data_IF_607175619372
#
_entry.id   IF_607175619372
#
_cell.length_a   1.000
_cell.length_b   1.000
_cell.length_c   1.000
_cell.angle_alpha   90.00
_cell.angle_beta   90.00
_cell.angle_gamma   90.00
#
_symmetry.space_group_name_H-M   'P 1'
#
loop_
_entity.id
_entity.type
_entity.pdbx_description
1 polymer ?
#
# COMPACT_ATOMS: atom_id res chain seq x y z
N UNK A 1 -10.26 10.26 -2.64
CA UNK A 1 -10.35 9.74 -2.06
C UNK A 1 -10.71 8.16 -1.93
N UNK A 2 -10.04 6.96 -1.19
CA UNK A 2 -10.68 6.14 -1.07
C UNK A 2 -11.79 5.64 -0.33
N UNK A 3 -12.68 5.13 0.15
CA UNK A 3 -13.15 4.97 1.50
C UNK A 3 -11.58 4.81 2.29
N UNK A 4 -11.31 5.27 3.29
CA UNK A 4 -10.17 5.26 4.01
C UNK A 4 -10.35 3.80 5.03
N UNK A 5 -9.55 2.68 4.64
CA UNK A 5 -9.47 1.92 5.62
C UNK A 5 -8.20 2.11 6.26
N UNK A 6 -7.99 1.82 7.82
CA UNK A 6 -6.72 2.78 8.21
C UNK A 6 -5.52 2.13 7.96
N UNK A 7 -4.66 2.01 8.66
CA UNK A 7 -3.63 2.06 8.32
C UNK A 7 -3.12 0.34 8.77
N UNK A 8 -3.84 0.10 10.06
CA UNK A 8 -3.26 -0.90 10.51
C UNK A 8 -4.23 -2.54 9.25
N UNK A 9 -5.61 -2.18 9.26
CA UNK A 9 -5.96 -2.83 7.83
C UNK A 9 -5.39 -3.35 6.69
N UNK A 10 -4.66 -1.99 6.23
CA UNK A 10 -3.91 -1.55 5.24
C UNK A 10 -2.52 -2.68 5.26
N UNK A 11 -1.73 -2.40 6.55
CA UNK A 11 -0.76 -3.70 6.75
C UNK A 11 -1.24 -4.86 7.01
N UNK A 12 -2.33 -5.63 7.36
CA UNK A 12 -2.73 -6.61 7.40
C UNK A 12 -3.19 -7.05 5.90
N UNK A 13 -3.37 -6.46 5.39
CA UNK A 13 -3.80 -6.95 3.94
C UNK A 13 -2.08 -7.33 3.54
N UNK A 14 -1.40 -6.43 3.38
CA UNK A 14 -0.01 -6.78 2.87
C UNK A 14 0.48 -8.10 3.49
N UNK A 15 0.42 -7.92 4.80
CA UNK A 15 0.71 -9.25 5.96
C UNK A 15 0.13 -10.42 5.11
N UNK A 16 -0.94 -10.53 5.22
CA UNK A 16 -1.42 -12.10 4.81
C UNK A 16 -1.23 -12.32 3.60
N UNK A 17 -1.14 -11.00 2.36
CA UNK A 17 -0.34 -11.59 1.38
C UNK A 17 1.02 -12.03 1.06
N UNK A 18 2.05 -11.32 1.88
CA UNK A 18 3.31 -11.69 1.69
C UNK A 18 3.30 -13.47 2.20
N UNK A 19 2.20 -13.75 3.02
CA UNK A 19 1.60 -15.48 3.39
C UNK A 19 1.15 -16.08 2.73
N UNK A 20 1.12 -15.82 1.31
CA UNK A 20 0.41 -16.27 0.13
C UNK A 20 -1.26 -16.49 0.47
N UNK A 21 -1.78 -15.48 0.94
CA UNK A 21 -3.19 -15.79 1.04
C UNK A 21 -3.90 -15.19 -0.21
N UNK A 22 -4.82 -15.96 -1.11
CA UNK A 22 -5.83 -15.42 -1.97
C UNK A 22 -6.50 -13.99 -1.79
N UNK A 23 -6.79 -13.18 -2.52
CA UNK A 23 -7.77 -11.87 -2.05
C UNK A 23 -9.17 -12.49 -1.88
N UNK A 24 -9.70 -13.86 -1.37
CA UNK A 24 -10.88 -13.37 -0.92
C UNK A 24 -10.54 -14.38 0.31
N UNK A 25 -9.30 -14.83 0.91
CA UNK A 25 -8.65 -15.04 2.21
C UNK A 25 -8.46 -14.21 2.75
N UNK A 26 -8.12 -12.47 2.05
CA UNK A 26 -7.58 -11.99 2.96
C UNK A 26 -8.81 -10.79 2.90
N UNK A 27 -9.85 -11.09 2.38
CA UNK A 27 -10.84 -10.16 2.87
C UNK A 27 -11.75 -10.77 3.55
N UNK A 28 -12.07 -11.84 3.63
CA UNK A 28 -12.18 -13.06 5.43
C UNK A 28 -11.44 -12.27 6.14
N UNK A 29 -10.21 -12.39 6.31
CA UNK A 29 -9.52 -12.34 7.75
C UNK A 29 -9.12 -10.82 8.18
N UNK A 30 -9.57 -9.79 6.70
CA UNK A 30 -9.78 -8.10 7.21
C UNK A 30 -10.96 -7.84 7.30
N UNK A 31 -12.08 -8.36 6.62
CA UNK A 31 -13.59 -7.88 7.10
C UNK A 31 -13.69 -6.70 6.28
N UNK A 32 -12.69 -6.76 4.77
CA UNK A 32 -13.30 -5.60 3.60
C UNK A 32 -13.04 -6.09 2.14
N UNK A 33 -14.29 -5.80 1.52
CA UNK A 33 -14.09 -6.31 0.54
C UNK A 33 -13.15 -6.81 -0.07
N UNK A 34 -13.26 -7.82 -1.06
CA UNK A 34 -12.07 -8.31 -1.92
C UNK A 34 -11.61 -7.27 -2.94
N UNK A 35 -12.91 -6.29 -3.35
CA UNK A 35 -12.24 -4.98 -4.42
C UNK A 35 -11.43 -4.26 -3.69
N UNK A 36 -11.60 -3.99 -2.88
CA UNK A 36 -11.03 -2.77 -1.82
C UNK A 36 -9.57 -3.77 -1.56
N UNK A 37 -9.43 -4.57 -1.25
CA UNK A 37 -8.00 -6.14 -0.92
C UNK A 37 -6.98 -5.88 -2.34
N UNK A 38 -7.93 -5.83 -3.71
CA UNK A 38 -7.04 -6.03 -4.68
C UNK A 38 -6.38 -4.75 -4.95
N UNK A 39 -7.75 -3.67 -4.81
CA UNK A 39 -6.90 -2.10 -4.80
C UNK A 39 -5.83 -2.06 -3.62
N UNK A 40 -5.53 -2.32 -2.60
CA UNK A 40 -4.36 -2.01 -1.59
C UNK A 40 -3.55 -2.55 -2.00
N UNK A 41 -3.18 -3.93 -2.44
CA UNK A 41 -2.41 -4.63 -3.09
C UNK A 41 -1.79 -4.31 -4.33
N UNK A 42 -2.87 -3.76 -4.94
CA UNK A 42 -1.81 -2.91 -6.56
C UNK A 42 -1.30 -1.68 -6.15
N UNK A 43 -1.92 -0.39 -4.83
CA UNK A 43 -0.99 -0.08 -4.61
C UNK A 43 0.04 -0.05 -3.60
N UNK A 44 0.28 -1.41 -3.21
CA UNK A 44 1.27 -1.66 -2.21
C UNK A 44 2.51 -2.35 -3.49
N UNK A 45 2.15 -2.75 -4.48
CA UNK A 45 2.75 -3.16 -5.48
C UNK A 45 4.11 -2.03 -6.02
N UNK A 46 2.53 -0.73 -6.35
CA UNK A 46 3.28 0.49 -6.98
C UNK A 46 4.28 1.10 -6.02
N UNK A 47 3.92 1.30 -4.95
CA UNK A 47 5.16 2.33 -4.07
C UNK A 47 6.61 1.18 -3.86
N UNK A 48 6.06 -0.24 -3.75
CA UNK A 48 7.73 -1.02 -3.33
C UNK A 48 8.39 -1.08 -5.12
N UNK A 49 7.28 -1.11 -6.21
CA UNK A 49 8.17 -0.90 -7.29
C UNK A 49 9.11 0.26 -7.45
N UNK A 50 8.35 1.18 -7.05
CA UNK A 50 8.49 2.61 -7.38
C UNK A 50 9.85 3.30 -6.36
N UNK A 51 10.37 2.34 -5.52
CA UNK A 51 10.81 2.24 -4.58
C UNK A 51 12.27 2.57 -4.84
N UNK A 52 13.45 2.87 -4.48
CA UNK A 52 14.77 2.57 -4.11
C UNK A 52 15.20 1.56 -3.40
N UNK A 53 14.73 1.51 -2.20
CA UNK A 53 14.64 0.11 -1.25
C UNK A 53 13.32 -0.66 -1.15
N UNK A 54 13.29 -1.44 -2.18
CA UNK A 54 11.99 -2.28 -2.51
C UNK A 54 11.74 -3.11 -1.20
N UNK A 55 12.22 -3.81 -0.90
CA UNK A 55 12.44 -4.89 0.09
C UNK A 55 12.02 -4.19 1.50
N UNK A 56 12.74 -2.92 2.01
CA UNK A 56 12.46 -2.34 2.76
C UNK A 56 11.13 -1.57 3.19
N UNK A 57 11.23 -0.82 1.96
CA UNK A 57 9.53 -0.15 1.68
C UNK A 57 8.26 -1.54 2.08
N UNK A 58 8.54 -2.67 1.00
CA UNK A 58 7.69 -3.47 1.60
C UNK A 58 7.81 -4.20 3.44
N UNK A 59 8.73 -4.44 3.98
CA UNK A 59 8.62 -4.35 5.18
C UNK A 59 8.40 -3.52 6.13
N UNK A 60 8.21 -2.22 5.71
CA UNK A 60 7.90 -1.23 6.71
C UNK A 60 6.35 -1.30 5.95
N UNK A 61 5.51 -1.41 5.09
CA UNK A 61 4.63 -1.19 4.89
C UNK A 61 3.59 -2.60 5.90
N UNK A 62 4.50 -3.90 6.00
CA UNK A 62 3.84 -5.05 6.16
C UNK A 62 3.88 -4.94 8.16
N UNK A 63 5.28 -3.83 8.51
CA UNK A 63 5.19 -3.32 9.75
C UNK A 63 3.59 -2.40 10.35
N UNK A 64 3.05 -1.92 9.36
CA UNK A 64 1.99 -0.93 9.23
C UNK A 64 3.46 0.54 9.87
N UNK A 65 4.80 0.75 9.63
CA UNK A 65 5.54 1.80 9.73
C UNK A 65 5.74 2.94 8.33
N UNK A 66 5.16 2.37 7.22
CA UNK A 66 5.31 3.00 6.25
C UNK A 66 4.12 4.25 5.84
N UNK A 67 4.39 5.66 5.72
CA UNK A 67 3.88 6.86 6.14
C UNK A 67 3.18 6.90 4.36
N UNK A 68 2.01 6.56 4.66
CA UNK A 68 1.35 6.58 2.64
C UNK A 68 0.79 8.30 2.49
N UNK A 69 0.95 8.84 3.80
CA UNK A 69 0.72 10.59 3.90
C UNK A 69 1.94 11.66 2.54
N UNK A 70 3.04 10.97 2.68
CA UNK A 70 4.19 11.25 2.61
C UNK A 70 4.04 11.02 1.06
N UNK A 71 3.92 10.19 -0.30
CA UNK A 71 3.70 9.86 -1.73
C UNK A 71 2.68 11.18 -1.99
N UNK A 72 2.26 11.92 -1.42
CA UNK A 72 1.06 13.25 -1.95
C UNK A 72 1.94 14.87 -2.24
N UNK A 73 3.22 14.87 -1.19
CA UNK A 73 3.86 15.90 -1.40
C UNK A 73 4.91 15.56 -2.09
N UNK A 74 5.20 14.75 -2.98
CA UNK A 74 6.34 15.17 -3.92
C UNK A 74 5.49 15.00 -5.53
N UNK A 75 4.78 14.35 -5.83
CA UNK A 75 3.76 14.86 -7.13
C UNK A 75 3.65 16.21 -7.40
N UNK A 76 3.86 17.05 -6.91
CA UNK A 76 3.31 18.79 -7.00
C UNK A 76 4.62 19.90 -7.03
N UNK A 77 5.76 19.24 -6.41
CA UNK A 77 7.32 19.83 -6.96
C UNK A 77 8.18 19.62 -7.50
N UNK A 78 8.14 18.78 -8.53
CA UNK A 78 8.43 18.42 -10.32
C UNK A 78 8.31 19.41 -11.25
N UNK A 79 7.35 20.22 -11.10
CA UNK A 79 6.59 20.68 -12.22
C UNK A 79 6.91 22.26 -13.27
N UNK A 80 7.88 22.79 -12.36
CA UNK A 80 8.83 24.08 -13.18
C UNK A 80 10.07 24.38 -13.23
N UNK A 81 10.91 23.74 -13.97
CA UNK A 81 12.21 24.29 -14.04
C UNK A 81 12.54 23.77 -15.79
N UNK A 82 12.14 24.37 -16.67
CA UNK A 82 12.85 24.16 -18.07
C UNK A 82 12.07 25.67 -18.70
N UNK A 83 12.71 27.23 -18.33
CA UNK A 83 12.89 27.81 -19.45
C UNK A 83 13.39 28.76 -19.31
#
# INVERSE_FOLDING_TARGET
MPAEIDAATRADIAFYAAQGYSQEGIAEETGVSRRTVRKYLDLTREEVAASDRPRETLCAIVRGEYDWQRGDLTADEGGYMSM
#
